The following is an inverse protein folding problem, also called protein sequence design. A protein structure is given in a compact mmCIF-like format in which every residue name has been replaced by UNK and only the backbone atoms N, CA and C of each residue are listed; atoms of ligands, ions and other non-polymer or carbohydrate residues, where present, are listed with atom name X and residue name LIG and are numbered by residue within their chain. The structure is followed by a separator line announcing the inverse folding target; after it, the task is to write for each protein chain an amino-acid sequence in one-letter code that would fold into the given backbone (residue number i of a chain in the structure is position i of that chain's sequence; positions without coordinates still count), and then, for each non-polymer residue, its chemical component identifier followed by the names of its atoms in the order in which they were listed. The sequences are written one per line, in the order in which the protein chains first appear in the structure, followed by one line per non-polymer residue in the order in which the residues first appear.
data_IF_263726480337
#
_entry.id   IF_263726480337
#
_cell.length_a   1.000
_cell.length_b   1.000
_cell.length_c   1.000
_cell.angle_alpha   90.00
_cell.angle_beta   90.00
_cell.angle_gamma   90.00
#
_symmetry.space_group_name_H-M   'P 1'
#
loop_
_entity.id
_entity.type
_entity.pdbx_description
1 polymer ?
#
# COMPACT_ATOMS: atom_id res chain seq x y z
N UNK A 1 18.83 4.88 -2.91
CA UNK A 1 17.66 3.91 -3.47
C UNK A 1 16.52 4.08 -2.38
N UNK A 2 14.96 4.36 -3.34
CA UNK A 2 14.14 4.56 -2.33
C UNK A 2 13.31 2.96 -1.79
N UNK A 3 13.22 2.89 -1.01
CA UNK A 3 13.20 1.46 -0.49
C UNK A 3 11.71 1.21 0.37
N UNK A 4 11.05 -0.28 -0.11
CA UNK A 4 9.64 -0.05 1.00
C UNK A 4 9.69 -1.62 0.95
N UNK A 5 9.26 -2.37 2.46
CA UNK A 5 8.78 -3.52 2.60
C UNK A 5 7.13 -4.09 2.16
N UNK A 6 7.14 -4.79 1.77
CA UNK A 6 5.35 -5.09 1.50
C UNK A 6 5.33 -6.96 1.06
N UNK A 7 3.97 -6.86 1.02
CA UNK A 7 3.09 -7.98 0.67
C UNK A 7 2.97 -8.29 -1.33
N UNK A 8 2.73 -8.98 -1.45
CA UNK A 8 2.52 -8.89 -3.12
C UNK A 8 1.18 -9.27 -3.04
N UNK A 9 0.52 -9.70 -4.15
CA UNK A 9 -1.08 -10.03 -4.66
C UNK A 9 -0.81 -10.71 -5.37
N UNK A 10 -1.84 -12.10 -4.75
CA UNK A 10 -2.02 -13.16 -5.75
C UNK A 10 -2.52 -12.83 -7.34
N UNK A 11 -2.54 -13.39 -7.95
CA UNK A 11 -2.75 -13.42 -9.15
C UNK A 11 -4.36 -12.73 -9.69
N UNK A 12 -5.42 -13.75 -9.23
CA UNK A 12 -6.62 -13.88 -8.85
C UNK A 12 -7.04 -12.74 -8.45
N UNK A 13 -6.59 -12.37 -7.28
CA UNK A 13 -7.21 -10.81 -6.66
C UNK A 13 -6.44 -9.60 -7.33
N UNK A 14 -5.67 -10.00 -8.26
CA UNK A 14 -5.02 -8.57 -8.77
C UNK A 14 -6.26 -8.51 -9.82
N UNK A 15 -6.30 -9.47 -10.88
CA UNK A 15 -7.24 -9.45 -12.02
C UNK A 15 -8.79 -9.13 -11.91
N UNK A 16 -9.11 -9.52 -10.44
CA UNK A 16 -9.89 -8.95 -9.78
C UNK A 16 -10.65 -7.18 -9.88
N UNK A 17 -9.11 -6.89 -9.47
CA UNK A 17 -8.52 -5.71 -9.10
C UNK A 17 -8.61 -4.79 -9.95
N UNK A 18 -8.00 -5.36 -10.98
CA UNK A 18 -7.88 -4.84 -12.32
C UNK A 18 -9.02 -4.35 -12.63
N UNK A 19 -10.08 -5.29 -13.02
CA UNK A 19 -11.50 -5.31 -13.63
C UNK A 19 -12.13 -4.02 -12.65
N UNK A 20 -12.41 -4.25 -11.43
CA UNK A 20 -13.20 -2.87 -10.66
C UNK A 20 -12.17 -1.73 -10.97
N UNK A 21 -11.21 -1.67 -10.95
CA UNK A 21 -10.06 -0.15 -11.19
C UNK A 21 -10.76 0.52 -12.64
N UNK A 22 -10.64 -0.85 -13.68
CA UNK A 22 -11.23 -0.23 -14.95
C UNK A 22 -13.10 0.42 -14.86
N UNK A 23 -13.27 -0.06 -14.25
CA UNK A 23 -15.06 -0.10 -14.28
C UNK A 23 -14.95 1.66 -12.95
N UNK A 24 -14.26 1.92 -12.37
CA UNK A 24 -14.51 3.10 -11.49
C UNK A 24 -13.72 4.03 -11.80
N UNK A 25 -12.37 3.65 -12.79
CA UNK A 25 -11.52 5.02 -12.83
C UNK A 25 -11.98 6.41 -13.31
N UNK A 26 -12.86 6.13 -14.59
CA UNK A 26 -13.35 7.09 -14.95
C UNK A 26 -14.00 7.81 -14.06
N UNK A 27 -14.36 7.70 -12.75
CA UNK A 27 -14.98 8.77 -11.96
C UNK A 27 -14.46 9.45 -11.09
N UNK A 28 -13.15 9.45 -11.57
CA UNK A 28 -12.10 10.43 -10.75
C UNK A 28 -10.64 10.46 -11.81
N UNK A 29 -10.91 10.51 -13.51
CA UNK A 29 -10.16 11.20 -14.01
C UNK A 29 -8.66 12.03 -13.78
N UNK A 30 -9.07 12.73 -12.78
CA UNK A 30 -7.56 13.50 -12.20
C UNK A 30 -6.59 12.78 -11.30
N UNK A 31 -7.22 11.51 -10.68
CA UNK A 31 -6.70 11.20 -9.45
C UNK A 31 -5.53 10.01 -10.52
N UNK A 32 -4.05 9.93 -9.88
CA UNK A 32 -3.28 9.04 -9.94
C UNK A 32 -3.50 7.83 -9.46
N UNK A 33 -3.69 6.80 -10.32
CA UNK A 33 -4.51 5.04 -10.35
C UNK A 33 -2.90 4.57 -10.43
N UNK A 34 -3.42 3.54 -9.26
CA UNK A 34 -2.27 2.45 -9.56
C UNK A 34 -2.19 1.92 -10.87
N UNK A 35 -1.02 1.12 -10.91
CA UNK A 35 -1.23 0.07 -12.27
C UNK A 35 -1.89 -1.34 -11.25
N UNK A 36 -2.00 -1.97 -11.90
CA UNK A 36 -2.77 -3.63 -11.65
C UNK A 36 -1.14 -4.28 -10.82
N UNK A 37 -0.50 -4.09 -12.08
CA UNK A 37 0.88 -4.77 -11.61
C UNK A 37 1.92 -4.46 -10.57
N UNK A 38 1.26 -3.24 -10.20
CA UNK A 38 2.23 -2.51 -8.96
C UNK A 38 1.42 -2.60 -7.64
N UNK A 39 0.01 -3.42 -7.79
CA UNK A 39 -0.34 -2.94 -6.14
C UNK A 39 0.45 -4.23 -5.25
N UNK A 40 0.24 -3.52 -4.43
CA UNK A 40 0.71 -4.67 -3.39
C UNK A 40 0.73 -3.72 -1.44
N UNK A 41 0.44 -4.63 -0.38
CA UNK A 41 0.46 -4.38 0.80
C UNK A 41 1.47 -3.78 1.54
N UNK A 42 1.99 -2.45 1.96
CA UNK A 42 2.76 -2.00 2.26
C UNK A 42 3.23 -2.14 3.73
N UNK A 43 3.63 -2.50 4.57
CA UNK A 43 4.05 -3.19 5.44
C UNK A 43 4.94 -1.64 6.19
N UNK A 44 5.94 -1.26 5.63
CA UNK A 44 6.66 -0.20 6.00
C UNK A 44 7.47 0.56 4.78
N UNK A 45 7.52 2.04 4.91
CA UNK A 45 8.40 2.64 4.27
C UNK A 45 9.48 2.67 5.07
N UNK A 46 10.68 2.53 4.25
CA UNK A 46 12.09 2.82 4.67
C UNK A 46 12.61 3.97 4.13
N UNK A 47 12.48 4.46 2.98
CA UNK A 47 12.71 5.77 2.54
C UNK A 47 13.99 5.37 1.83
N UNK A 48 14.53 6.97 1.26
CA UNK A 48 15.81 6.74 0.33
C UNK A 48 17.25 6.20 1.77
N UNK A 49 17.98 5.41 0.92
CA UNK A 49 18.82 4.69 1.52
C UNK A 49 19.92 4.15 0.79
N UNK A 50 21.34 4.86 1.12
CA UNK A 50 22.31 4.00 -0.09
C UNK A 50 22.53 2.83 -0.76
N UNK A 51 22.71 2.39 -1.74
CA UNK A 51 22.89 1.31 -2.03
C UNK A 51 23.81 0.02 -1.39
N UNK A 52 24.43 0.55 -0.62
CA UNK A 52 25.51 -0.13 0.68
C UNK A 52 24.71 -0.35 1.85
N UNK A 53 23.53 -0.16 1.88
CA UNK A 53 22.83 -0.30 3.00
C UNK A 53 22.05 -1.20 2.74
N UNK A 54 21.73 -1.67 1.33
CA UNK A 54 20.88 -2.67 0.71
C UNK A 54 21.13 -3.90 1.71
N UNK A 55 22.18 -4.31 1.99
CA UNK A 55 22.34 -6.14 2.32
C UNK A 55 22.19 -5.84 3.51
N UNK A 56 22.82 -4.98 4.10
CA UNK A 56 22.51 -4.85 5.83
C UNK A 56 21.06 -4.92 5.65
N UNK A 57 20.15 -4.09 5.22
CA UNK A 57 18.57 -4.52 5.32
C UNK A 57 18.04 -5.87 5.12
N UNK A 58 18.36 -6.48 4.41
CA UNK A 58 17.81 -8.03 3.58
C UNK A 58 18.31 -8.85 5.00
N UNK A 59 19.78 -9.01 5.30
CA UNK A 59 20.41 -9.89 6.51
C UNK A 59 19.19 -9.59 7.43
N UNK A 60 19.08 -8.38 7.64
CA UNK A 60 18.11 -7.69 9.16
C UNK A 60 16.70 -8.32 8.91
N UNK A 61 15.93 -8.49 7.40
CA UNK A 61 14.67 -8.64 7.27
C UNK A 61 14.55 -10.30 7.52
N UNK A 62 15.91 -11.10 6.76
CA UNK A 62 15.82 -12.49 6.80
C UNK A 62 15.53 -13.04 8.54
N UNK A 63 15.88 -12.01 9.27
CA UNK A 63 15.76 -12.46 10.77
C UNK A 63 14.39 -12.51 11.19
N UNK A 64 13.21 -11.93 10.53
CA UNK A 64 12.26 -12.15 10.55
C UNK A 64 11.59 -13.40 10.77
N UNK A 65 10.52 -13.91 11.61
CA UNK A 65 10.07 -15.19 12.01
C UNK A 65 8.75 -15.10 12.00
N UNK A 66 7.93 -15.54 10.81
CA UNK A 66 6.49 -15.70 11.13
C UNK A 66 5.69 -16.31 10.19
N UNK A 67 4.33 -16.31 11.09
CA UNK A 67 3.47 -17.93 9.98
C UNK A 67 3.17 -17.03 9.14
N UNK A 68 2.50 -17.92 7.90
CA UNK A 68 1.79 -18.21 7.16
C UNK A 68 -0.04 -17.12 7.72
N UNK A 69 -0.68 -16.37 6.88
CA UNK A 69 -1.71 -15.84 7.18
C UNK A 69 -2.95 -16.00 6.46
N UNK A 70 -3.72 -15.41 6.41
CA UNK A 70 -4.94 -15.01 5.16
C UNK A 70 -5.00 -13.60 4.96
N UNK A 71 -5.57 -12.85 4.08
CA UNK A 71 -6.17 -11.69 3.73
C UNK A 71 -7.27 -11.93 2.68
N UNK A 72 -8.26 -11.40 3.65
CA UNK A 72 -9.45 -11.30 2.86
C UNK A 72 -9.38 -9.23 2.06
N UNK A 73 -9.33 -9.31 1.33
CA UNK A 73 -9.78 -8.09 0.45
C UNK A 73 -11.56 -7.66 0.09
N UNK A 74 -11.49 -6.42 0.97
CA UNK A 74 -13.07 -6.19 0.62
C UNK A 74 -13.14 -5.22 1.24
N UNK A 75 -14.36 -3.93 0.68
CA UNK A 75 -14.52 -2.74 1.47
C UNK A 75 -13.50 -2.00 0.50
N UNK A 76 -13.77 -0.58 0.89
CA UNK A 76 -13.10 0.60 0.48
C UNK A 76 -12.97 1.80 1.67
N UNK A 77 -12.26 2.49 1.29
CA UNK A 77 -12.08 3.98 2.31
C UNK A 77 -11.14 4.89 1.81
N UNK A 78 -11.19 6.21 2.19
CA UNK A 78 -9.77 6.96 2.07
C UNK A 78 -9.83 7.47 3.06
N UNK A 79 -8.49 8.17 3.18
CA UNK A 79 -7.68 8.62 3.51
C UNK A 79 -7.69 10.34 3.23
N UNK A 80 -7.56 11.12 4.56
CA UNK A 80 -7.28 10.51 5.60
C UNK A 80 -9.10 10.94 5.78
N UNK A 81 -9.86 10.88 5.55
CA UNK A 81 -11.23 10.71 5.85
C UNK A 81 -12.08 11.14 4.38
N UNK A 82 -13.32 10.99 3.68
CA UNK A 82 -14.33 10.87 3.56
C UNK A 82 -14.54 12.13 3.12
N UNK A 83 -14.42 13.08 3.90
CA UNK A 83 -14.80 14.36 3.74
C UNK A 83 -13.40 15.52 3.06
N UNK A 84 -12.92 14.95 3.00
CA UNK A 84 -10.80 15.25 2.25
C UNK A 84 -10.57 14.54 2.02
N UNK A 85 -10.82 13.69 0.66
CA UNK A 85 -10.32 12.30 0.46
C UNK A 85 -9.09 13.20 -0.82
N UNK A 86 -8.02 11.90 -0.08
CA UNK A 86 -6.43 12.36 -1.31
C UNK A 86 -5.96 10.79 -1.15
N UNK A 87 -6.28 9.53 -0.80
CA UNK A 87 -5.90 8.24 -0.79
C UNK A 87 -7.26 7.58 -0.82
N UNK A 88 -7.72 6.86 -2.02
CA UNK A 88 -8.79 5.73 -2.18
C UNK A 88 -8.08 4.68 -2.12
N UNK A 89 -8.49 3.51 -1.48
CA UNK A 89 -7.87 2.32 -0.61
C UNK A 89 -9.23 1.44 -0.82
N UNK A 90 -8.48 -0.67 -0.88
CA UNK A 90 -9.58 -1.33 -0.47
C UNK A 90 -8.82 -1.42 0.86
N UNK A 91 -9.65 -2.00 1.88
CA UNK A 91 -9.30 -2.91 3.13
C UNK A 91 -9.54 -4.09 3.16
N UNK A 92 -7.98 -4.21 3.95
CA UNK A 92 -7.73 -5.93 4.25
C UNK A 92 -8.01 -6.30 5.27
N UNK A 93 -9.19 -7.70 5.42
CA UNK A 93 -9.60 -8.41 6.84
C UNK A 93 -8.90 -9.08 6.93
N UNK A 94 -7.81 -9.28 7.80
CA UNK A 94 -6.71 -10.27 8.36
C UNK A 94 -6.76 -10.24 9.78
N UNK A 95 -6.32 -11.26 10.23
CA UNK A 95 -5.63 -11.50 11.97
C UNK A 95 -4.76 -11.02 12.25
N UNK A 96 -4.60 -10.99 13.07
CA UNK A 96 -3.85 -10.26 14.21
C UNK A 96 -2.39 -10.35 13.33
N UNK A 97 -2.08 -11.54 13.13
CA UNK A 97 -1.17 -11.31 12.21
C UNK A 97 -0.15 -10.74 11.11
N UNK A 98 -1.00 -10.06 10.19
CA UNK A 98 -0.91 -8.51 9.26
C UNK A 98 0.07 -7.59 10.19
N UNK A 99 -0.55 -7.05 11.06
CA UNK A 99 -0.62 -6.25 11.74
C UNK A 99 1.31 -6.36 13.15
N UNK A 100 1.06 -7.90 13.24
CA UNK A 100 2.68 -8.36 14.19
C UNK A 100 3.36 -8.30 13.21
N UNK A 101 3.30 -9.33 11.78
CA UNK A 101 4.18 -8.87 11.05
C UNK A 101 4.77 -7.54 10.66
N UNK A 102 3.84 -6.39 10.69
CA UNK A 102 4.54 -5.05 9.84
C UNK A 102 4.94 -4.29 11.40
N UNK A 103 4.83 -4.86 12.62
CA UNK A 103 5.11 -4.38 14.23
C UNK A 103 6.84 -4.89 13.84
N UNK A 104 6.83 -6.30 13.78
CA UNK A 104 8.05 -6.58 13.53
C UNK A 104 9.16 -6.19 12.16
N UNK A 105 8.79 -6.04 10.98
CA UNK A 105 9.48 -5.02 10.45
C UNK A 105 9.84 -3.94 10.90
N UNK A 106 8.90 -3.04 11.31
CA UNK A 106 9.11 -1.55 11.79
C UNK A 106 10.03 -1.82 13.20
N UNK A 107 9.85 -2.90 14.17
CA UNK A 107 11.09 -3.07 14.90
C UNK A 107 12.21 -3.52 14.36
N UNK A 108 12.46 -4.19 13.38
CA UNK A 108 13.90 -4.39 12.76
C UNK A 108 14.55 -3.58 12.06
N UNK A 109 14.00 -2.56 11.49
CA UNK A 109 14.49 -1.21 11.00
C UNK A 109 14.49 -0.35 11.60
N UNK A 110 13.90 -0.12 12.42
CA UNK A 110 14.49 0.75 14.15
C UNK A 110 15.84 0.39 14.12
N UNK A 111 15.88 -1.12 14.41
CA UNK A 111 17.36 -1.34 14.53
C UNK A 111 18.49 -0.64 13.79
N UNK A 112 18.67 -0.80 12.48
CA UNK A 112 19.14 -0.30 11.49
C UNK A 112 18.79 1.54 11.49
N UNK A 113 18.29 2.27 12.41
CA UNK A 113 18.10 3.78 13.05
C UNK A 113 17.26 4.29 11.68
N UNK A 114 16.20 3.45 11.40
CA UNK A 114 14.68 4.07 10.22
C UNK A 114 13.99 3.61 11.29
N UNK A 115 13.53 5.52 10.64
CA UNK A 115 12.51 5.94 11.88
C UNK A 115 11.38 5.20 12.16
N UNK A 116 10.56 4.58 12.92
CA UNK A 116 9.50 4.15 13.69
C UNK A 116 8.20 4.54 13.06
N UNK A 117 7.55 4.09 12.61
CA UNK A 117 6.00 4.55 12.36
C UNK A 117 5.66 5.49 13.45
N UNK A 118 4.62 6.49 12.85
CA UNK A 118 4.50 7.21 13.96
C UNK A 118 2.57 7.00 14.03
N UNK A 119 1.69 5.85 13.34
CA UNK A 119 0.76 5.70 13.21
C UNK A 119 0.64 4.53 13.43
N UNK A 120 -0.68 4.00 14.00
CA UNK A 120 -1.14 2.86 14.05
C UNK A 120 -1.31 2.09 12.16
N UNK A 121 -0.14 0.91 12.57
CA UNK A 121 -0.96 0.09 11.12
C UNK A 121 -2.00 -0.08 10.80
N UNK A 122 -2.82 0.58 9.63
CA UNK A 122 -3.58 0.36 8.91
C UNK A 122 -3.65 -0.35 8.17
N UNK A 123 -4.38 -1.78 7.60
CA UNK A 123 -4.04 -2.63 6.46
C UNK A 123 -5.09 -2.02 5.67
N UNK A 124 -4.19 -1.88 4.49
CA UNK A 124 -4.84 -1.00 3.08
C UNK A 124 -3.92 -1.66 2.26
N UNK A 125 -4.83 -1.75 0.73
CA UNK A 125 -4.56 -1.50 -0.77
C UNK A 125 -4.46 -0.44 -1.02
N UNK A 126 -3.80 0.81 -1.63
CA UNK A 126 -3.79 1.99 -1.98
C UNK A 126 -4.11 1.68 -3.82
N UNK A 127 -5.19 2.64 -3.95
CA UNK A 127 -5.70 2.37 -5.61
C UNK A 127 -5.70 3.61 -6.23
N UNK A 128 -5.76 4.73 -5.53
CA UNK A 128 -5.53 6.05 -6.30
C UNK A 128 -5.09 6.96 -5.73
N UNK A 129 -4.05 8.56 -5.46
CA UNK A 129 -4.14 9.23 -4.87
C UNK A 129 -4.60 10.88 -5.94
N UNK A 130 -5.39 11.28 -5.24
CA UNK A 130 -5.68 12.64 -5.39
C UNK A 130 -4.86 13.37 -6.29
N UNK A 131 -4.78 13.80 -7.40
CA UNK A 131 -4.36 14.97 -8.17
C UNK A 131 -4.47 16.36 -7.75
N UNK A 132 -3.38 16.80 -7.48
CA UNK A 132 -3.25 18.33 -6.77
C UNK A 132 -1.71 18.35 -6.33
N UNK A 133 -0.59 18.89 -7.16
CA UNK A 133 0.69 19.19 -6.20
C UNK A 133 1.78 17.76 -6.09
N UNK A 134 2.51 17.53 -6.54
CA UNK A 134 3.56 16.94 -6.50
C UNK A 134 4.47 17.86 -4.93
N UNK A 135 3.58 17.42 -3.73
CA UNK A 135 4.05 17.67 -2.68
C UNK A 135 4.19 17.07 -1.27
N UNK A 136 4.90 16.56 -0.85
CA UNK A 136 5.20 15.65 0.50
C UNK A 136 3.64 15.57 1.37
N UNK A 137 3.55 15.20 2.53
CA UNK A 137 2.20 15.22 3.16
C UNK A 137 2.61 16.04 4.02
N UNK A 138 3.36 16.58 4.30
CA UNK A 138 3.79 18.05 5.31
C UNK A 138 3.23 19.27 4.96
N UNK A 139 2.12 19.80 5.36
CA UNK A 139 1.76 21.22 5.73
C UNK A 139 1.08 21.69 4.73
N UNK A 140 -0.51 21.26 4.55
CA UNK A 140 -1.26 22.51 4.35
C UNK A 140 -2.28 22.89 5.47
N UNK A 141 -2.39 23.65 6.28
CA UNK A 141 -2.99 24.03 6.73
C UNK A 141 -4.51 24.86 5.87
N UNK A 142 -5.83 24.23 6.11
CA UNK A 142 -6.96 24.11 5.37
C UNK A 142 -6.89 23.36 4.64
N UNK A 143 -8.44 22.54 4.96
CA UNK A 143 -9.26 21.51 4.66
C UNK A 143 -10.02 22.31 3.25
N UNK A 144 -8.99 22.12 1.85
CA UNK A 144 -9.80 22.58 1.14
C UNK A 144 -10.68 21.46 0.49
N UNK A 145 -12.17 20.75 0.52
CA UNK A 145 -12.56 19.73 -0.24
C UNK A 145 -12.07 19.40 -1.55
N UNK A 146 -11.12 18.14 -1.29
CA UNK A 146 -10.73 17.80 -2.81
C UNK A 146 -11.96 17.34 -3.27
N UNK A 147 -12.56 17.79 -4.36
CA UNK A 147 -13.18 17.12 -5.41
C UNK A 147 -13.08 16.16 -6.45
N UNK A 148 -11.52 15.82 -6.58
CA UNK A 148 -11.02 14.69 -7.20
C UNK A 148 -11.83 13.49 -6.87
N UNK A 149 -12.13 12.91 -5.81
CA UNK A 149 -13.23 11.55 -5.64
C UNK A 149 -14.66 11.69 -5.15
N UNK A 150 -14.99 13.20 -5.62
CA UNK A 150 -16.02 12.84 -5.02
C UNK A 150 -17.35 12.41 -5.77
N UNK A 151 -17.26 12.20 -7.33
CA UNK A 151 -17.95 11.62 -8.40
C UNK A 151 -17.53 10.18 -7.80
N UNK A 152 -16.47 9.72 -7.77
CA UNK A 152 -15.68 8.11 -7.58
C UNK A 152 -17.02 7.77 -6.27
N UNK A 153 -16.94 8.59 -4.74
CA UNK A 153 -17.72 8.31 -3.67
C UNK A 153 -18.83 8.00 -4.29
N UNK A 154 -20.16 9.08 -4.71
CA UNK A 154 -21.30 8.77 -5.25
C UNK A 154 -21.72 7.57 -6.12
N UNK A 155 -20.91 7.03 -7.29
CA UNK A 155 -20.78 6.03 -7.67
C UNK A 155 -20.62 4.67 -6.64
N UNK A 156 -19.42 5.29 -5.75
CA UNK A 156 -19.10 3.36 -4.92
C UNK A 156 -20.52 3.53 -3.71
N UNK A 157 -20.89 4.55 -3.60
CA UNK A 157 -22.17 4.58 -2.53
C UNK A 157 -23.40 3.78 -3.05
N UNK A 158 -23.47 3.78 -4.68
CA UNK A 158 -24.56 3.31 -5.24
C UNK A 158 -24.17 1.70 -5.59
N UNK A 159 -23.36 1.52 -5.27
CA UNK A 159 -22.99 -0.03 -5.50
C UNK A 159 -22.53 -0.97 -4.20
N UNK A 160 -23.10 -2.23 -3.96
CA UNK A 160 -22.72 -3.26 -3.40
C UNK A 160 -21.06 -3.00 -2.70
N UNK A 161 -20.87 -3.37 -1.56
CA UNK A 161 -19.41 -3.26 -0.52
C UNK A 161 -18.43 -4.24 -2.11
N UNK A 162 -17.53 -3.75 -2.48
CA UNK A 162 -16.44 -4.77 -3.42
C UNK A 162 -16.22 -5.54 -2.44
N UNK A 163 -15.79 -6.83 -3.30
CA UNK A 163 -15.20 -8.33 -2.10
C UNK A 163 -13.94 -8.67 -3.84
N UNK A 164 -13.18 -8.74 -3.16
CA UNK A 164 -11.92 -8.99 -4.38
C UNK A 164 -11.41 -10.73 -3.87
N UNK A 165 -11.77 -11.22 -2.51
CA UNK A 165 -11.37 -12.45 -2.57
C UNK A 165 -10.73 -12.58 -1.49
N UNK A 166 -9.99 -14.02 -0.72
CA UNK A 166 -8.94 -14.36 0.02
C UNK A 166 -7.44 -14.61 -0.56
N UNK A 167 -6.60 -14.40 0.31
CA UNK A 167 -5.11 -15.09 -0.07
C UNK A 167 -4.78 -15.54 1.27
N UNK A 168 -3.60 -16.83 0.99
CA UNK A 168 -2.67 -16.48 2.06
C UNK A 168 -0.98 -15.91 1.96
N UNK A 169 -0.93 -15.31 2.35
CA UNK A 169 0.65 -14.51 2.32
C UNK A 169 1.12 -15.94 3.04
N UNK A 170 2.50 -15.86 2.16
CA UNK A 170 3.25 -16.88 2.10
C UNK A 170 4.97 -16.65 2.39
N UNK A 171 5.04 -14.94 1.45
CA UNK A 171 6.18 -14.38 1.44
C UNK A 171 5.92 -12.36 1.65
N UNK A 172 7.14 -12.16 2.45
CA UNK A 172 7.06 -10.53 1.95
C UNK A 172 8.71 -10.00 1.38
N UNK A 173 8.63 -9.10 0.79
CA UNK A 173 10.02 -8.72 -0.49
C UNK A 173 9.61 -7.26 0.21
N UNK A 174 10.97 -6.71 -0.03
CA UNK A 174 11.57 -5.72 -0.27
C UNK A 174 11.41 -5.30 -1.73
N UNK A 175 11.58 -3.88 -1.95
CA UNK A 175 11.01 -3.55 -2.88
C UNK A 175 12.09 -1.80 -3.07
N UNK A 176 12.58 -1.84 -4.53
CA UNK A 176 13.16 -0.90 -4.82
C UNK A 176 11.62 0.17 -5.54
N UNK A 177 11.33 1.37 -4.94
CA UNK A 177 10.84 2.49 -6.11
C UNK A 177 11.45 3.07 -6.74
N UNK A 178 11.11 3.14 -7.83
CA UNK A 178 11.75 4.61 -9.10
C UNK A 178 10.53 4.78 -9.62
N UNK A 179 10.71 6.56 -9.38
CA UNK A 179 9.81 7.22 -9.92
C UNK A 179 10.09 7.39 -11.88
N UNK A 180 9.11 7.20 -12.36
CA UNK A 180 8.89 7.44 -13.81
C UNK A 180 8.25 8.42 -14.04
N UNK A 181 8.08 8.97 -15.30
CA UNK A 181 7.02 10.07 -16.12
C UNK A 181 5.88 8.91 -15.81
N UNK A 182 5.74 8.04 -16.57
CA UNK A 182 4.41 6.86 -16.37
C UNK A 182 3.65 6.50 -14.96
N UNK A 183 4.45 7.10 -13.99
CA UNK A 183 4.45 6.46 -12.31
C UNK A 183 5.71 5.83 -11.47
N UNK A 184 5.02 5.03 -10.50
CA UNK A 184 6.37 4.70 -9.88
C UNK A 184 6.49 3.00 -10.29
N UNK A 185 7.99 2.45 -10.64
CA UNK A 185 8.11 1.38 -10.93
C UNK A 185 8.40 0.61 -9.73
N UNK A 186 8.42 -0.64 -9.06
CA UNK A 186 8.76 -1.50 -8.33
C UNK A 186 9.68 -2.50 -8.60
N UNK A 187 10.88 -2.93 -7.84
CA UNK A 187 11.27 -4.15 -8.54
C UNK A 187 11.83 -4.60 -7.13
N UNK A 188 11.47 -6.07 -7.30
CA UNK A 188 11.72 -6.95 -6.01
C UNK A 188 13.39 -7.45 -5.98
N UNK A 189 13.94 -6.64 -4.56
CA UNK A 189 15.11 -6.77 -4.70
C UNK A 189 15.50 -8.15 -3.58
N UNK A 190 14.96 -8.50 -2.60
CA UNK A 190 14.48 -9.90 -2.22
C UNK A 190 13.40 -10.34 -1.28
N UNK A 191 12.82 -11.54 -1.29
CA UNK A 191 11.74 -12.37 -0.92
C UNK A 191 12.32 -13.05 0.42
N UNK A 192 11.48 -12.82 1.57
CA UNK A 192 11.15 -13.49 2.96
C UNK A 192 10.23 -14.64 2.75
N UNK A 193 10.30 -15.82 2.96
CA UNK A 193 9.27 -16.36 3.32
C UNK A 193 8.84 -16.59 4.74
N UNK A 194 7.11 -16.75 4.98
CA UNK A 194 6.28 -17.01 6.30
C UNK A 194 6.11 -18.51 6.18
N UNK A 195 6.51 -18.67 7.50
CA UNK A 195 6.22 -20.48 8.03
C UNK A 195 4.71 -21.19 7.69
#
# INVERSE_FOLDING_TARGET
MRLFVALDIEHDIRDRLARFLDGVRGFAPDARWAWPESLHVTLKFIGEKPEEDVEKIKQTLQTISADTFEMNFRSYGFFPSSRAPRVFWIGIDAGPELSSLAAMVDERMASLDIPREEHVFNPHLTLARGGGGSGSPHKQKGERPNRSFQRLQEKLAALPVPEFGTMTAREFFLYQSRLSPSGSKYTKLAGFSLR
#
